data_IF_542903647445
#
_entry.id   IF_542903647445
#
_cell.length_a   1.000
_cell.length_b   1.000
_cell.length_c   1.000
_cell.angle_alpha   90.00
_cell.angle_beta   90.00
_cell.angle_gamma   90.00
#
_symmetry.space_group_name_H-M   'P 1'
#
loop_
_entity.id
_entity.type
_entity.pdbx_description
1 polymer ?
#
# COMPACT_ATOMS: atom_id res chain seq x y z
N UNK A 1 -20.84 -11.57 24.54
CA UNK A 1 -21.66 -10.99 23.63
C UNK A 1 -21.42 -10.34 22.51
N UNK A 2 -21.89 -10.82 21.46
CA UNK A 2 -20.69 -10.14 20.37
C UNK A 2 -21.75 -9.03 20.21
N UNK A 3 -21.27 -7.88 19.65
CA UNK A 3 -21.70 -6.83 19.19
C UNK A 3 -21.90 -7.13 17.69
N UNK A 4 -23.49 -6.83 17.43
CA UNK A 4 -23.18 -6.62 15.88
C UNK A 4 -22.92 -6.13 15.18
N UNK A 5 -22.33 -6.04 14.28
CA UNK A 5 -21.21 -5.22 12.98
C UNK A 5 -22.81 -4.28 13.06
N UNK A 6 -21.54 -2.83 12.77
CA UNK A 6 -22.33 -1.54 12.80
C UNK A 6 -22.73 -1.62 11.13
N UNK A 7 -24.00 -1.37 10.90
CA UNK A 7 -24.75 -1.22 9.52
C UNK A 7 -23.78 -0.46 8.77
N UNK A 8 -22.56 0.64 8.96
CA UNK A 8 -22.48 1.44 8.17
C UNK A 8 -20.38 1.06 8.17
N UNK A 9 -20.38 -0.23 8.72
CA UNK A 9 -18.82 -0.31 8.58
C UNK A 9 -18.55 -0.38 7.25
N UNK A 10 -16.95 0.20 7.34
CA UNK A 10 -16.41 -0.24 6.33
C UNK A 10 -16.27 -1.48 5.67
N UNK A 11 -16.22 -1.35 3.89
CA UNK A 11 -15.96 -2.65 3.12
C UNK A 11 -15.28 -2.63 2.16
N UNK A 12 -14.97 -3.61 1.15
CA UNK A 12 -14.09 -3.47 0.31
C UNK A 12 -14.24 -2.54 -0.50
N UNK A 13 -15.78 -2.35 -0.54
CA UNK A 13 -16.53 -2.30 -1.64
C UNK A 13 -16.59 -0.48 -1.88
N UNK A 14 -16.97 -0.16 -0.33
CA UNK A 14 -17.09 1.40 0.13
C UNK A 14 -15.52 1.94 0.02
N UNK A 15 -14.61 0.57 -0.14
CA UNK A 15 -13.13 1.41 0.16
C UNK A 15 -12.58 1.32 -1.69
N UNK A 16 -13.44 1.06 -2.69
CA UNK A 16 -13.04 0.54 -3.86
C UNK A 16 -13.59 2.19 -4.40
N UNK A 17 -15.06 2.45 -3.94
CA UNK A 17 -15.57 3.47 -4.13
C UNK A 17 -14.92 4.98 -3.83
N UNK A 18 -14.48 4.38 -2.51
CA UNK A 18 -13.58 6.21 -2.46
C UNK A 18 -12.18 6.10 -3.11
N UNK A 19 -11.72 4.89 -3.54
CA UNK A 19 -10.46 5.36 -4.26
C UNK A 19 -10.76 5.96 -5.27
N UNK A 20 -11.95 5.21 -6.07
CA UNK A 20 -12.59 5.87 -7.13
C UNK A 20 -12.51 7.38 -7.15
N UNK A 21 -13.36 8.19 -6.21
CA UNK A 21 -14.09 9.13 -5.72
C UNK A 21 -12.32 10.32 -5.66
N UNK A 22 -10.81 9.67 -5.43
CA UNK A 22 -10.12 10.40 -4.71
C UNK A 22 -9.33 10.26 -6.12
N UNK A 23 -9.16 8.95 -6.84
CA UNK A 23 -8.94 9.11 -8.37
C UNK A 23 -9.31 10.38 -9.07
N UNK A 24 -10.42 10.55 -9.34
CA UNK A 24 -11.25 11.39 -10.55
C UNK A 24 -11.35 12.86 -9.50
N UNK A 25 -11.36 13.34 -8.19
CA UNK A 25 -11.24 14.11 -7.69
C UNK A 25 -10.29 14.67 -7.74
N UNK A 26 -9.33 14.38 -6.93
CA UNK A 26 -7.91 14.79 -6.80
C UNK A 26 -7.21 14.68 -8.35
N UNK A 27 -6.65 13.44 -8.35
CA UNK A 27 -5.63 12.93 -9.83
C UNK A 27 -6.31 13.85 -11.01
N UNK A 28 -7.37 13.48 -11.23
CA UNK A 28 -8.34 13.96 -12.54
C UNK A 28 -8.49 15.45 -12.50
N UNK A 29 -8.59 16.30 -11.20
CA UNK A 29 -8.98 17.50 -11.69
C UNK A 29 -6.83 17.99 -11.29
N UNK A 30 -6.28 17.62 -11.22
CA UNK A 30 -4.93 18.06 -11.24
C UNK A 30 -4.61 18.17 -13.21
N UNK A 31 -4.62 16.75 -13.44
CA UNK A 31 -4.53 16.52 -14.77
C UNK A 31 -5.65 17.78 -15.96
N UNK A 32 -6.97 17.38 -15.74
CA UNK A 32 -7.70 18.65 -16.32
C UNK A 32 -7.10 19.69 -16.60
N UNK A 33 -6.65 20.38 -14.87
CA UNK A 33 -6.10 21.70 -14.56
C UNK A 33 -5.15 22.08 -15.72
N UNK A 34 -3.49 21.05 -15.73
CA UNK A 34 -2.63 20.90 -16.39
C UNK A 34 -2.83 20.94 -17.63
N UNK A 35 -3.94 20.44 -18.33
CA UNK A 35 -4.39 20.38 -19.62
C UNK A 35 -4.71 21.56 -19.85
N UNK A 36 -5.59 22.57 -18.84
CA UNK A 36 -6.30 23.76 -18.98
C UNK A 36 -5.15 24.74 -19.33
N UNK A 37 -4.37 24.65 -18.25
CA UNK A 37 -2.93 25.74 -18.02
C UNK A 37 -2.35 26.03 -19.29
N UNK A 38 -2.11 24.28 -20.27
CA UNK A 38 -1.19 24.89 -21.34
C UNK A 38 -2.01 24.90 -22.07
N UNK A 39 -3.33 25.17 -22.39
CA UNK A 39 -4.34 25.96 -23.68
C UNK A 39 -4.31 27.30 -23.23
N UNK A 40 -4.36 27.78 -21.95
CA UNK A 40 -5.07 28.88 -21.01
C UNK A 40 -3.85 29.32 -20.19
N UNK A 41 -2.54 29.82 -19.95
CA UNK A 41 -1.74 30.12 -19.07
C UNK A 41 -2.31 30.55 -18.28
N UNK A 42 -1.91 29.84 -17.06
CA UNK A 42 -2.66 31.02 -15.54
C UNK A 42 -2.27 32.53 -15.78
N UNK A 43 -0.89 32.96 -16.07
CA UNK A 43 -0.58 34.29 -16.04
C UNK A 43 -1.49 35.10 -17.20
N UNK A 44 -1.96 34.73 -18.24
CA UNK A 44 -2.91 35.29 -19.36
C UNK A 44 -4.54 34.82 -19.06
N UNK A 45 -4.79 34.29 -18.19
CA UNK A 45 -5.84 33.26 -17.86
C UNK A 45 -7.11 34.45 -17.79
N UNK A 46 -6.86 35.72 -16.99
CA UNK A 46 -7.71 37.24 -16.67
C UNK A 46 -8.50 37.59 -18.17
N UNK A 47 -7.05 37.24 -19.33
CA UNK A 47 -7.43 38.28 -20.72
C UNK A 47 -8.44 37.13 -21.25
N UNK A 48 -8.14 36.07 -21.31
CA UNK A 48 -8.91 35.32 -21.91
C UNK A 48 -9.99 35.47 -21.39
N UNK A 49 -10.03 34.52 -20.60
CA UNK A 49 -12.02 34.98 -19.69
C UNK A 49 -12.24 36.24 -20.08
N UNK A 50 -11.94 37.89 -19.81
CA UNK A 50 -12.43 39.27 -20.31
C UNK A 50 -12.29 39.21 -21.52
N UNK A 51 -11.98 38.35 -22.81
CA UNK A 51 -11.99 38.48 -23.60
C UNK A 51 -13.94 38.56 -24.35
N UNK A 52 -14.44 39.20 -25.20
CA UNK A 52 -15.65 39.52 -25.54
C UNK A 52 -16.08 38.23 -25.95
N UNK A 53 -15.26 37.60 -27.28
CA UNK A 53 -16.29 36.40 -27.42
C UNK A 53 -16.16 34.96 -26.52
N UNK A 54 -15.01 34.91 -25.39
CA UNK A 54 -15.31 34.11 -24.08
C UNK A 54 -16.38 34.51 -23.25
N UNK A 55 -16.38 35.78 -22.98
CA UNK A 55 -17.08 36.26 -21.72
C UNK A 55 -18.65 36.59 -21.95
N UNK A 56 -19.18 36.99 -22.89
CA UNK A 56 -20.73 37.39 -23.49
C UNK A 56 -20.79 36.47 -24.53
N UNK A 57 -20.22 35.57 -25.35
CA UNK A 57 -21.26 34.50 -26.25
C UNK A 57 -20.62 33.42 -25.83
N UNK A 58 -19.63 32.65 -24.73
CA UNK A 58 -19.85 31.19 -24.06
C UNK A 58 -20.14 31.74 -23.12
N UNK A 59 -19.61 32.21 -21.68
CA UNK A 59 -19.48 32.13 -20.40
C UNK A 59 -20.99 32.71 -20.01
N UNK A 60 -21.29 33.90 -20.23
CA UNK A 60 -22.84 34.43 -19.90
C UNK A 60 -23.58 33.53 -20.43
N UNK A 61 -23.59 32.94 -22.09
CA UNK A 61 -24.71 31.89 -21.87
C UNK A 61 -24.89 30.59 -20.97
N UNK A 62 -23.40 30.36 -20.69
CA UNK A 62 -23.50 29.49 -19.87
C UNK A 62 -24.27 29.28 -18.02
N UNK A 63 -24.19 30.94 -17.84
CA UNK A 63 -24.65 31.02 -16.53
C UNK A 63 -25.86 31.78 -16.69
N UNK A 64 -26.40 32.37 -17.36
CA UNK A 64 -27.85 32.79 -17.74
C UNK A 64 -29.06 32.36 -18.88
N UNK A 65 -28.38 31.35 -19.51
CA UNK A 65 -28.78 30.87 -20.61
C UNK A 65 -30.00 29.84 -19.51
N UNK A 66 -30.80 28.91 -20.95
CA UNK A 66 -32.04 27.94 -20.26
C UNK A 66 -31.26 27.17 -19.52
N UNK A 67 -30.27 26.28 -19.81
CA UNK A 67 -29.83 25.28 -19.59
C UNK A 67 -28.70 25.25 -18.20
N UNK A 68 -28.78 26.52 -17.90
CA UNK A 68 -27.96 27.27 -16.50
C UNK A 68 -26.80 26.21 -16.75
N UNK A 69 -25.54 26.09 -16.79
CA UNK A 69 -24.39 25.06 -16.88
C UNK A 69 -23.38 25.16 -15.64
N UNK A 70 -23.37 26.80 -15.63
CA UNK A 70 -22.67 27.21 -14.35
C UNK A 70 -23.25 27.71 -13.18
N UNK A 71 -23.00 27.67 -12.17
CA UNK A 71 -23.89 27.99 -10.88
C UNK A 71 -23.01 29.35 -10.25
N UNK A 72 -23.22 29.91 -9.59
CA UNK A 72 -22.97 31.56 -9.16
C UNK A 72 -21.80 31.37 -7.98
N UNK A 73 -21.72 29.94 -8.03
CA UNK A 73 -19.97 30.31 -6.98
C UNK A 73 -18.90 29.47 -8.03
N UNK A 74 -19.40 28.83 -9.11
CA UNK A 74 -18.28 28.64 -10.19
C UNK A 74 -18.48 30.00 -10.57
N UNK A 75 -19.60 30.64 -11.06
CA UNK A 75 -19.72 32.19 -12.06
C UNK A 75 -18.71 32.94 -10.69
N UNK A 76 -18.52 33.07 -9.20
CA UNK A 76 -17.53 33.83 -8.35
C UNK A 76 -16.15 33.49 -8.81
N UNK A 77 -15.72 31.59 -9.25
CA UNK A 77 -14.72 31.43 -9.44
C UNK A 77 -14.00 32.46 -10.36
N UNK A 78 -14.78 32.46 -11.54
CA UNK A 78 -14.52 32.89 -13.16
C UNK A 78 -14.23 34.25 -12.62
N UNK A 79 -14.91 35.12 -11.87
CA UNK A 79 -15.09 36.77 -12.08
C UNK A 79 -15.02 36.93 -10.61
N UNK A 80 -13.81 37.28 -9.55
CA UNK A 80 -13.53 36.98 -8.43
C UNK A 80 -13.46 38.77 -8.59
N UNK A 81 -13.97 39.05 -7.37
CA UNK A 81 -14.00 40.79 -6.86
C UNK A 81 -12.74 41.19 -6.35
N UNK A 82 -12.44 40.39 -5.77
CA UNK A 82 -11.14 41.28 -4.85
C UNK A 82 -9.80 39.92 -4.88
N UNK A 83 -9.75 39.57 -6.13
CA UNK A 83 -8.49 38.68 -6.12
C UNK A 83 -8.37 38.42 -7.47
N UNK A 84 -7.31 38.13 -8.16
CA UNK A 84 -7.23 37.83 -9.45
C UNK A 84 -7.98 35.67 -9.40
N UNK A 85 -8.45 35.77 -10.46
CA UNK A 85 -8.35 34.61 -10.98
C UNK A 85 -7.53 33.55 -11.25
N UNK A 86 -7.74 32.36 -10.98
CA UNK A 86 -7.00 31.22 -10.32
C UNK A 86 -7.27 30.01 -11.01
N UNK A 87 -6.57 29.30 -12.21
CA UNK A 87 -7.01 27.45 -12.20
C UNK A 87 -6.61 26.94 -11.07
N UNK A 88 -6.35 27.23 -10.02
CA UNK A 88 -5.98 26.39 -8.52
C UNK A 88 -7.05 26.27 -7.85
N UNK A 89 -8.45 27.27 -8.41
CA UNK A 89 -9.77 27.46 -7.60
C UNK A 89 -10.71 26.75 -8.35
N UNK A 90 -10.75 25.96 -9.39
CA UNK A 90 -11.91 25.15 -10.63
C UNK A 90 -11.74 23.33 -9.45
N UNK A 91 -12.97 23.43 -9.68
CA UNK A 91 -13.28 22.16 -9.41
C UNK A 91 -13.14 21.49 -10.54
N UNK A 92 -13.14 20.30 -10.58
CA UNK A 92 -13.26 18.83 -11.74
C UNK A 92 -14.52 19.50 -12.91
N UNK A 93 -15.49 19.93 -12.53
CA UNK A 93 -17.00 20.13 -12.94
C UNK A 93 -16.53 21.70 -13.88
N UNK A 94 -16.06 22.72 -12.85
CA UNK A 94 -15.47 23.46 -13.74
C UNK A 94 -14.66 23.56 -14.92
N UNK A 95 -13.54 22.68 -14.40
CA UNK A 95 -12.63 22.48 -15.45
C UNK A 95 -13.11 22.44 -16.94
N UNK A 96 -13.96 20.72 -16.83
CA UNK A 96 -14.46 19.94 -17.98
C UNK A 96 -14.99 21.20 -18.37
N UNK A 97 -16.02 21.94 -17.74
CA UNK A 97 -16.78 23.04 -18.67
C UNK A 97 -16.09 23.98 -19.37
N UNK A 98 -15.52 24.14 -18.73
CA UNK A 98 -13.93 25.16 -19.65
C UNK A 98 -13.22 24.46 -20.72
N UNK A 99 -12.99 23.51 -20.65
CA UNK A 99 -12.26 22.80 -21.52
C UNK A 99 -13.35 22.69 -23.15
N UNK A 100 -14.59 22.32 -22.97
CA UNK A 100 -15.38 22.33 -23.68
C UNK A 100 -15.70 23.23 -24.32
N UNK A 101 -15.62 24.28 -23.76
CA UNK A 101 -16.54 25.35 -24.66
C UNK A 101 -15.69 26.70 -25.06
N UNK A 102 -14.45 26.89 -23.65
CA UNK A 102 -13.28 28.27 -24.18
C UNK A 102 -12.43 27.40 -25.25
N UNK A 103 -11.56 25.97 -25.18
CA UNK A 103 -10.85 25.56 -25.50
C UNK A 103 -10.45 25.42 -27.04
N UNK A 104 -11.53 25.61 -27.46
CA UNK A 104 -11.55 25.45 -29.04
C UNK A 104 -11.10 23.74 -29.44
N UNK A 105 -11.48 22.84 -28.38
CA UNK A 105 -11.50 21.32 -28.75
C UNK A 105 -12.55 21.10 -29.64
N UNK A 106 -12.36 19.76 -30.09
CA UNK A 106 -13.29 19.03 -31.43
C UNK A 106 -14.15 18.69 -30.25
N UNK A 107 -15.92 18.75 -30.68
CA UNK A 107 -16.99 17.93 -30.44
C UNK A 107 -16.21 16.05 -30.47
N UNK A 108 -16.39 15.09 -29.29
CA UNK A 108 -16.27 14.21 -29.75
C UNK A 108 -17.12 13.25 -30.25
N UNK A 109 -17.00 12.12 -31.52
CA UNK A 109 -17.63 11.89 -32.14
C UNK A 109 -19.01 11.38 -31.24
N UNK A 110 -19.49 10.72 -30.43
CA UNK A 110 -20.58 10.76 -29.65
C UNK A 110 -20.92 11.81 -29.15
N UNK A 111 -20.44 12.96 -29.20
CA UNK A 111 -20.81 14.47 -28.26
C UNK A 111 -20.08 14.05 -26.66
N UNK A 112 -20.49 15.19 -26.10
CA UNK A 112 -19.45 15.31 -24.68
C UNK A 112 -20.26 14.50 -23.36
N UNK A 113 -21.16 13.94 -23.52
CA UNK A 113 -22.95 13.44 -22.42
C UNK A 113 -22.63 11.32 -23.20
N UNK A 114 -21.86 11.23 -23.70
CA UNK A 114 -21.73 9.79 -23.80
C UNK A 114 -20.10 9.28 -23.81
N UNK A 115 -20.27 7.86 -22.89
CA UNK A 115 -18.91 7.43 -23.25
C UNK A 115 -18.29 7.26 -24.42
N UNK A 116 -17.60 7.65 -24.48
CA UNK A 116 -16.26 7.47 -25.54
C UNK A 116 -15.76 6.08 -26.39
N UNK A 117 -16.21 5.51 -27.40
CA UNK A 117 -15.63 4.51 -28.10
C UNK A 117 -13.80 4.09 -27.17
N UNK A 118 -13.38 3.00 -26.99
CA UNK A 118 -11.77 2.54 -26.32
C UNK A 118 -11.07 3.14 -27.52
N UNK A 119 -11.28 2.84 -28.64
CA UNK A 119 -10.54 3.36 -29.93
C UNK A 119 -10.35 5.00 -30.44
N UNK A 120 -11.25 5.59 -29.68
CA UNK A 120 -11.32 6.90 -29.37
C UNK A 120 -10.09 7.97 -28.26
N UNK A 121 -9.17 8.22 -28.60
CA UNK A 121 -7.87 8.33 -27.81
C UNK A 121 -7.93 9.79 -27.73
N UNK A 122 -8.45 10.67 -28.62
CA UNK A 122 -7.99 12.16 -28.65
C UNK A 122 -7.68 12.86 -27.20
N UNK A 123 -7.51 14.12 -27.16
CA UNK A 123 -7.80 14.76 -25.88
C UNK A 123 -9.37 15.19 -25.48
N UNK A 124 -10.18 15.70 -27.06
CA UNK A 124 -11.24 15.51 -26.43
C UNK A 124 -12.18 14.51 -25.72
N UNK A 125 -12.09 13.21 -26.09
CA UNK A 125 -12.25 11.96 -25.85
C UNK A 125 -11.71 11.47 -24.66
N UNK A 126 -10.82 11.76 -24.31
CA UNK A 126 -10.38 11.37 -22.60
C UNK A 126 -11.24 12.53 -21.92
N UNK A 127 -11.68 14.06 -21.82
CA UNK A 127 -11.70 14.76 -20.85
C UNK A 127 -13.89 14.13 -21.28
N UNK A 128 -14.25 13.60 -22.17
CA UNK A 128 -15.74 13.27 -22.16
C UNK A 128 -15.65 11.85 -21.36
N UNK A 129 -14.53 11.08 -21.57
CA UNK A 129 -14.55 10.21 -20.29
C UNK A 129 -14.24 9.83 -18.77
N UNK A 130 -13.59 11.01 -18.61
CA UNK A 130 -13.29 11.37 -17.30
C UNK A 130 -14.87 12.40 -16.83
N UNK A 131 -15.24 12.84 -17.39
CA UNK A 131 -16.54 13.36 -17.25
C UNK A 131 -17.27 12.18 -16.82
N UNK A 132 -17.46 11.34 -18.23
CA UNK A 132 -18.73 10.15 -17.89
C UNK A 132 -18.25 9.41 -16.49
N UNK A 133 -16.91 9.40 -16.35
CA UNK A 133 -16.85 8.28 -15.16
C UNK A 133 -17.05 9.13 -13.92
N UNK A 134 -17.00 10.43 -13.48
CA UNK A 134 -17.16 11.73 -12.66
C UNK A 134 -18.39 11.35 -12.08
N UNK A 135 -19.60 11.63 -13.53
CA UNK A 135 -20.98 11.67 -13.61
C UNK A 135 -21.85 10.32 -13.26
N UNK A 136 -20.83 8.93 -13.48
CA UNK A 136 -21.21 7.73 -13.31
C UNK A 136 -20.93 7.40 -11.54
N UNK A 137 -19.64 7.59 -11.53
CA UNK A 137 -19.11 6.97 -9.72
C UNK A 137 -19.94 8.30 -8.66
N UNK A 138 -19.68 9.62 -8.95
CA UNK A 138 -20.13 10.55 -8.04
C UNK A 138 -21.46 11.27 -8.33
N UNK A 139 -21.89 11.67 -9.43
CA UNK A 139 -22.69 12.16 -9.61
C UNK A 139 -23.78 11.37 -9.82
N UNK A 140 -23.95 10.06 -10.55
CA UNK A 140 -25.35 9.61 -9.82
C UNK A 140 -25.41 7.59 -9.51
N UNK A 141 -24.35 7.91 -8.94
CA UNK A 141 -24.01 6.52 -7.92
C UNK A 141 -25.42 6.33 -6.55
N UNK A 142 -25.98 5.50 -6.82
CA UNK A 142 -26.73 5.02 -5.74
C UNK A 142 -26.57 4.91 -4.47
N UNK A 143 -25.41 4.03 -4.74
CA UNK A 143 -24.45 3.42 -3.56
C UNK A 143 -23.02 4.24 -3.44
N UNK A 144 -22.58 4.25 -2.30
CA UNK A 144 -21.48 4.42 -1.72
C UNK A 144 -20.41 3.14 -2.01
N UNK A 145 -20.63 2.15 -2.77
CA UNK A 145 -19.84 1.00 -2.51
C UNK A 145 -19.98 0.66 -4.70
N UNK A 146 -18.68 -0.07 -4.81
CA UNK A 146 -18.27 -0.78 -6.13
C UNK A 146 -17.40 -1.96 -5.84
N UNK A 147 -17.75 -3.15 -6.67
CA UNK A 147 -17.71 -4.18 -6.75
C UNK A 147 -16.38 -4.56 -7.33
N UNK A 148 -15.70 -5.31 -6.82
CA UNK A 148 -14.22 -5.23 -7.42
C UNK A 148 -13.77 -5.77 -8.93
N UNK A 149 -15.12 -5.95 -9.74
CA UNK A 149 -14.48 -6.29 -11.39
C UNK A 149 -15.10 -5.03 -12.10
N UNK A 150 -15.90 -4.14 -11.38
CA UNK A 150 -16.76 -2.82 -11.94
C UNK A 150 -15.20 -1.96 -11.32
N UNK A 151 -15.09 -1.87 -10.58
CA UNK A 151 -13.84 -0.99 -9.52
C UNK A 151 -12.82 -1.25 -10.79
N UNK A 152 -11.87 -2.67 -11.10
CA UNK A 152 -11.28 -2.79 -11.53
C UNK A 152 -10.66 -2.38 -13.19
N UNK A 153 -12.08 -2.76 -13.72
CA UNK A 153 -12.27 -1.90 -15.16
C UNK A 153 -12.26 -0.56 -15.54
N UNK A 154 -13.39 0.01 -14.24
CA UNK A 154 -12.89 1.48 -14.72
C UNK A 154 -11.77 2.34 -13.81
N UNK A 155 -11.48 1.95 -12.92
CA UNK A 155 -9.78 2.23 -12.91
C UNK A 155 -8.72 1.96 -14.01
N UNK A 156 -8.60 1.36 -14.40
CA UNK A 156 -8.14 0.94 -15.63
C UNK A 156 -8.43 2.02 -16.67
N UNK A 157 -9.68 1.96 -17.08
CA UNK A 157 -10.21 3.09 -18.05
C UNK A 157 -10.13 4.19 -17.56
N UNK A 158 -9.81 4.94 -16.55
CA UNK A 158 -9.78 6.09 -16.05
C UNK A 158 -8.49 6.31 -15.87
N UNK A 159 -7.21 5.78 -15.53
CA UNK A 159 -5.99 5.53 -15.37
C UNK A 159 -5.72 5.91 -17.00
N UNK A 160 -5.87 5.12 -17.78
CA UNK A 160 -5.35 5.62 -19.28
C UNK A 160 -5.61 6.43 -19.51
N UNK A 161 -7.01 7.06 -19.55
CA UNK A 161 -7.41 8.52 -19.84
C UNK A 161 -6.77 9.49 -19.12
N UNK A 162 -6.58 9.64 -17.94
CA UNK A 162 -5.71 10.56 -17.10
C UNK A 162 -4.18 10.49 -17.51
N UNK A 163 -3.38 9.09 -17.59
CA UNK A 163 -1.81 9.00 -18.23
C UNK A 163 -2.15 9.59 -19.59
N UNK A 164 -2.87 9.57 -20.54
CA UNK A 164 -2.97 9.99 -21.96
C UNK A 164 -3.09 11.88 -21.83
N UNK A 165 -3.55 12.29 -20.84
CA UNK A 165 -4.48 14.40 -21.12
C UNK A 165 -3.08 14.23 -20.12
N UNK A 166 -2.24 13.85 -18.59
CA UNK A 166 -1.68 14.77 -17.95
C UNK A 166 -0.41 14.32 -18.31
N UNK A 167 0.39 13.32 -19.00
CA UNK A 167 1.24 12.26 -19.46
C UNK A 167 2.01 11.43 -17.84
N UNK A 168 3.05 10.33 -18.74
CA UNK A 168 3.24 9.51 -18.17
C UNK A 168 3.83 9.79 -16.24
N UNK A 169 3.90 10.54 -15.81
CA UNK A 169 4.68 11.10 -14.15
C UNK A 169 3.55 10.80 -13.63
N UNK A 170 2.19 10.74 -14.02
CA UNK A 170 0.95 10.49 -13.21
C UNK A 170 0.22 9.36 -13.22
N UNK A 171 1.32 7.93 -13.75
CA UNK A 171 0.93 6.85 -13.76
C UNK A 171 1.47 6.42 -12.52
N UNK A 172 2.77 6.86 -11.80
CA UNK A 172 2.92 6.29 -10.43
C UNK A 172 2.53 6.67 -9.41
N UNK A 173 1.89 8.31 -9.41
CA UNK A 173 0.93 8.78 -8.74
C UNK A 173 -0.74 7.89 -8.18
N UNK A 174 -1.42 7.16 -9.43
CA UNK A 174 -2.21 6.54 -9.70
C UNK A 174 -2.05 5.26 -9.23
N UNK A 175 -1.12 4.34 -9.45
CA UNK A 175 -0.81 3.01 -9.13
C UNK A 175 -0.81 3.13 -7.30
N UNK A 176 0.23 4.29 -6.83
CA UNK A 176 0.18 4.16 -5.73
C UNK A 176 -1.21 4.56 -4.81
N UNK A 177 -2.50 4.69 -5.22
CA UNK A 177 -3.15 5.55 -4.86
C UNK A 177 -4.15 4.31 -4.95
N UNK A 178 -3.96 3.15 -5.88
CA UNK A 178 -4.73 1.97 -6.28
C UNK A 178 -4.88 1.22 -4.56
N UNK A 179 -3.47 0.93 -3.77
CA UNK A 179 -2.64 0.35 -2.92
C UNK A 179 -2.58 1.38 -2.07
N UNK A 180 -2.86 2.23 -1.96
CA UNK A 180 -2.25 3.26 -0.69
C UNK A 180 -4.09 2.55 0.27
N UNK A 181 -3.76 2.99 1.72
CA UNK A 181 -4.48 2.24 2.37
C UNK A 181 -5.43 3.80 3.06
N UNK A 182 -6.73 3.35 2.78
CA UNK A 182 -7.63 4.41 3.05
C UNK A 182 -7.96 4.56 4.60
N UNK A 183 -7.71 4.19 5.36
CA UNK A 183 -7.49 4.30 6.99
C UNK A 183 -5.96 3.98 7.51
N UNK A 184 -5.62 5.48 7.89
CA UNK A 184 -4.11 6.00 8.47
C UNK A 184 -4.03 5.38 9.48
N UNK A 185 -5.31 5.67 10.85
CA UNK A 185 -5.46 4.58 12.18
C UNK A 185 -4.91 3.41 12.15
N UNK A 186 -5.50 2.98 11.21
CA UNK A 186 -5.43 1.44 10.74
C UNK A 186 -3.73 1.08 10.28
N UNK A 187 -3.81 1.69 9.04
CA UNK A 187 -1.97 1.82 8.85
C UNK A 187 -1.11 2.13 9.99
N UNK A 188 -1.35 3.03 10.68
CA UNK A 188 -0.46 2.97 12.01
C UNK A 188 -0.32 1.77 12.58
N UNK A 189 -1.53 1.15 13.38
CA UNK A 189 -1.65 0.24 13.99
C UNK A 189 -0.93 -0.82 13.73
N UNK A 190 -1.45 -1.63 11.97
CA UNK A 190 -0.27 -2.52 11.54
C UNK A 190 1.19 -2.08 11.33
N UNK A 191 2.09 -0.80 11.14
CA UNK A 191 3.14 -0.67 11.48
C UNK A 191 3.58 -0.84 12.71
N UNK A 192 2.92 -0.40 13.98
CA UNK A 192 3.08 -0.46 15.35
C UNK A 192 3.70 -2.06 15.57
N UNK A 193 2.48 -2.98 15.29
CA UNK A 193 2.40 -4.39 15.17
C UNK A 193 3.35 -5.10 14.29
N UNK A 194 3.66 -4.49 13.39
CA UNK A 194 5.09 -5.09 12.58
C UNK A 194 6.52 -4.68 13.57
N UNK A 195 6.70 -3.66 13.82
CA UNK A 195 7.78 -2.69 14.40
C UNK A 195 7.79 -4.38 16.12
N UNK A 196 6.54 -4.29 16.59
CA UNK A 196 7.00 -5.15 17.45
C UNK A 196 6.97 -6.72 17.44
N UNK A 197 6.92 -7.30 16.09
CA UNK A 197 7.13 -8.66 15.75
C UNK A 197 8.61 -8.63 15.59
N UNK A 198 8.65 -7.67 14.58
CA UNK A 198 10.49 -7.95 14.08
C UNK A 198 11.40 -7.67 15.71
N UNK A 199 10.97 -6.98 16.68
CA UNK A 199 11.32 -6.68 18.17
C UNK A 199 11.26 -8.50 18.71
N UNK A 200 10.04 -9.24 18.76
CA UNK A 200 10.00 -10.58 19.14
C UNK A 200 10.87 -11.43 18.50
N UNK A 201 10.91 -11.34 16.97
CA UNK A 201 11.82 -12.15 16.47
C UNK A 201 12.91 -11.84 16.90
N UNK A 202 13.76 -10.91 16.83
CA UNK A 202 14.90 -10.88 17.07
C UNK A 202 15.48 -10.65 18.72
N UNK A 203 14.43 -10.83 19.41
CA UNK A 203 14.28 -11.36 21.31
C UNK A 203 14.10 -12.85 21.24
N UNK A 204 13.75 -13.41 20.16
CA UNK A 204 13.75 -14.57 19.93
C UNK A 204 15.14 -15.64 19.61
N UNK A 205 15.64 -14.80 18.32
CA UNK A 205 16.81 -15.12 18.08
C UNK A 205 18.39 -14.97 18.87
N UNK A 206 18.30 -13.74 19.62
CA UNK A 206 19.16 -13.84 20.52
C UNK A 206 18.88 -15.18 21.92
N UNK A 207 17.75 -15.10 22.07
CA UNK A 207 17.59 -16.45 23.22
C UNK A 207 18.09 -17.29 22.65
N UNK A 208 17.72 -17.57 21.59
CA UNK A 208 18.13 -19.07 20.72
C UNK A 208 19.78 -18.76 20.59
N UNK A 209 20.43 -18.02 20.44
CA UNK A 209 21.81 -17.98 20.31
C UNK A 209 23.18 -18.06 21.58
N UNK A 210 21.58 -17.70 23.01
CA UNK A 210 22.30 -17.92 24.06
C UNK A 210 22.00 -19.46 24.61
N UNK A 211 21.14 -19.73 24.14
CA UNK A 211 20.76 -21.24 24.64
C UNK A 211 21.83 -22.55 23.63
N UNK A 212 22.13 -21.78 22.73
CA UNK A 212 23.29 -22.57 21.72
C UNK A 212 24.55 -22.34 22.25
N UNK A 213 24.94 -21.31 23.28
CA UNK A 213 26.15 -21.22 23.49
C UNK A 213 26.19 -22.31 24.56
N UNK A 214 24.96 -22.09 25.29
CA UNK A 214 24.58 -22.84 26.78
C UNK A 214 24.99 -24.40 26.34
N UNK A 215 24.21 -25.13 25.71
CA UNK A 215 24.04 -26.30 25.31
C UNK A 215 25.82 -26.76 24.75
N UNK A 216 26.55 -25.86 24.04
CA UNK A 216 27.68 -26.30 23.74
C UNK A 216 28.99 -26.41 25.10
N UNK A 217 28.64 -25.62 25.90
CA UNK A 217 29.09 -25.82 27.18
C UNK A 217 29.32 -27.05 27.79
N UNK A 218 27.67 -26.88 27.78
CA UNK A 218 27.16 -28.38 28.97
C UNK A 218 27.87 -29.34 28.05
N UNK A 219 27.96 -29.60 26.69
CA UNK A 219 28.48 -30.61 25.53
C UNK A 219 29.75 -30.63 26.54
N UNK A 220 30.37 -29.23 25.94
CA UNK A 220 31.88 -29.80 27.13
C UNK A 220 32.48 -29.98 28.23
N UNK A 221 31.62 -29.84 29.23
CA UNK A 221 31.79 -30.26 30.44
C UNK A 221 31.34 -31.76 30.41
N UNK A 222 30.52 -32.32 29.91
CA UNK A 222 29.84 -33.59 29.81
C UNK A 222 30.66 -34.34 29.26
N UNK A 223 31.34 -33.72 27.85
CA UNK A 223 32.36 -34.48 27.49
C UNK A 223 33.97 -34.75 28.30
N UNK A 224 34.76 -33.89 29.55
CA UNK A 224 35.38 -33.33 30.17
C UNK A 224 34.94 -34.77 31.65
N UNK A 225 33.74 -34.54 31.77
CA UNK A 225 33.60 -35.64 33.13
C UNK A 225 33.48 -36.96 32.95
N UNK A 226 33.29 -37.22 31.48
CA UNK A 226 32.59 -38.57 30.84
C UNK A 226 34.51 -39.28 30.70
N UNK A 227 35.11 -38.41 30.43
CA UNK A 227 36.93 -38.49 29.90
C UNK A 227 37.60 -39.10 32.01
N UNK A 228 36.95 -38.12 32.20
CA UNK A 228 37.46 -38.09 33.52
C UNK A 228 37.10 -39.61 34.76
N UNK A 229 35.71 -39.99 34.45
CA UNK A 229 35.36 -41.04 34.75
C UNK A 229 36.02 -42.43 34.03
N UNK A 230 35.98 -42.24 32.78
CA UNK A 230 37.05 -43.53 32.04
C UNK A 230 38.22 -44.00 32.81
N UNK A 231 39.13 -42.40 32.81
CA UNK A 231 40.56 -42.68 33.65
C UNK A 231 40.28 -43.20 35.09
N UNK A 232 39.58 -42.69 35.39
CA UNK A 232 39.27 -43.28 37.06
C UNK A 232 38.74 -44.70 37.01
N UNK A 233 37.86 -45.09 36.13
CA UNK A 233 37.55 -46.55 35.74
C UNK A 233 38.59 -47.66 35.20
N UNK A 234 39.94 -46.93 34.48
CA UNK A 234 41.18 -47.45 34.31
C UNK A 234 41.66 -48.01 35.57
N UNK A 235 42.64 -46.71 36.37
CA UNK A 235 42.88 -46.93 37.57
C UNK A 235 42.79 -48.02 38.68
N UNK A 236 40.92 -47.66 38.50
CA UNK A 236 40.31 -49.18 39.86
C UNK A 236 40.45 -50.27 38.78
N UNK A 237 40.66 -50.52 37.61
CA UNK A 237 40.44 -52.07 36.82
C UNK A 237 42.06 -52.80 37.15
N UNK A 238 43.10 -51.61 37.18
CA UNK A 238 44.43 -52.09 37.16
C UNK A 238 44.48 -52.16 38.84
N UNK A 239 43.95 -51.59 39.77
CA UNK A 239 44.43 -51.51 41.07
C UNK A 239 43.68 -52.92 41.53
N UNK A 240 42.51 -53.39 40.80
CA UNK A 240 42.24 -54.55 40.95
C UNK A 240 42.62 -56.09 40.85
N UNK A 241 43.25 -55.78 39.00
CA UNK A 241 43.56 -56.76 38.27
C UNK A 241 45.24 -57.19 39.38
N UNK A 242 45.99 -55.96 39.62
CA UNK A 242 47.63 -56.25 40.56
C UNK A 242 46.75 -57.07 42.03
N UNK A 243 45.72 -56.89 43.12
CA UNK A 243 45.41 -57.20 43.98
C UNK A 243 44.90 -58.99 43.84
N UNK A 244 44.57 -59.14 42.42
CA UNK A 244 44.01 -60.68 42.38
C UNK A 244 45.29 -61.52 41.79
N UNK A 245 46.47 -60.67 41.11
CA UNK A 245 47.46 -61.43 41.07
C UNK A 245 48.36 -61.93 42.54
N UNK A 246 48.20 -60.78 43.57
CA UNK A 246 48.82 -60.80 45.08
C UNK A 246 47.77 -61.88 45.82
N UNK A 247 46.63 -61.96 45.28
CA UNK A 247 46.07 -63.42 46.24
C UNK A 247 46.12 -64.52 45.81
N UNK A 248 46.39 -64.77 44.37
CA UNK A 248 46.57 -65.84 43.76
C UNK A 248 48.03 -66.58 44.18
N UNK A 249 49.43 -65.24 44.26
CA UNK A 249 50.53 -65.64 44.88
C UNK A 249 50.42 -66.35 46.14
N UNK A 250 49.55 -65.58 46.70
CA UNK A 250 49.79 -65.81 48.75
C UNK A 250 48.85 -66.84 48.60
N UNK A 251 48.15 -67.77 48.16
CA UNK A 251 47.17 -68.69 47.81
C UNK A 251 47.70 -69.96 47.25
N UNK A 252 48.90 -69.92 46.32
CA UNK A 252 50.12 -70.36 45.82
C UNK A 252 51.03 -71.02 47.18
N UNK A 253 51.50 -70.05 47.52
CA UNK A 253 52.47 -70.59 48.90
C UNK A 253 52.14 -70.48 50.09
N UNK A 254 50.89 -70.25 50.28
CA UNK A 254 49.63 -71.09 51.64
C UNK A 254 49.63 -72.71 51.45
N UNK A 255 49.38 -73.05 50.00
CA UNK A 255 49.01 -74.57 49.25
C UNK A 255 50.50 -75.40 49.56
N UNK A 256 51.82 -74.54 49.18
CA UNK A 256 53.57 -75.04 49.21
C UNK A 256 53.64 -74.86 50.35
N UNK A 257 53.33 -74.38 51.61
CA UNK A 257 53.34 -74.47 52.93
C UNK A 257 52.63 -75.42 53.43
N UNK A 258 51.26 -75.85 53.11
CA UNK A 258 50.51 -76.85 53.75
C UNK A 258 51.13 -78.18 53.48
N UNK A 259 51.66 -78.07 52.37
CA UNK A 259 52.47 -79.34 51.89
C UNK A 259 53.44 -79.66 52.48
N UNK A 260 54.66 -78.70 52.54
CA UNK A 260 55.62 -79.09 53.68
C UNK A 260 55.38 -79.50 55.19
N UNK A 261 54.34 -79.68 55.52
CA UNK A 261 54.24 -79.47 56.58
C UNK A 261 53.26 -81.22 56.83
N UNK A 262 53.34 -81.75 55.87
CA UNK A 262 52.75 -83.41 56.17
C UNK A 262 53.42 -84.18 54.83
N UNK A 263 55.16 -84.15 55.11
CA UNK A 263 56.31 -85.22 55.18
C UNK A 263 57.04 -85.19 56.07
#
# INVERSE_FOLDING_TARGET
MGTAPSPFASTKETTNYARLCRLLVDIGCQVLRSTFDKIHPPATLHTVLGCTSVHYAKLQSLYKGKKKVLNPKQWGKLYPTHKAVSSKDFDITLLTVLLRNICSLRTPTKGWDELPPATDIRIEDDIARVKYYRNTVYGHASQASVDDSSFSADWQKIREALVRLGGAHFRTEIDNLEHDCMDPDMEEHYRELMKQWKKDDDNIKDRLEGIENSREKMRHDLRDTTEKIELKMKEILETLRSLTTTVEKSTDEGWLLERATHT
#
